data_IF_825651687900
#
_entry.id   IF_825651687900
#
_cell.length_a   1.000
_cell.length_b   1.000
_cell.length_c   1.000
_cell.angle_alpha   90.00
_cell.angle_beta   90.00
_cell.angle_gamma   90.00
#
_symmetry.space_group_name_H-M   'P 1'
#
loop_
_entity.id
_entity.type
_entity.pdbx_description
1 polymer ?
#
# COMPACT_ATOMS: atom_id res chain seq x y z
N UNK A 1 -0.75 -13.40 2.52
CA UNK A 1 -0.39 -12.99 1.76
C UNK A 1 0.65 -12.29 1.90
N UNK A 2 1.77 -11.81 1.60
CA UNK A 2 3.00 -10.76 1.08
C UNK A 2 2.95 -10.28 0.43
N UNK A 3 3.62 -9.35 0.46
CA UNK A 3 3.65 -8.42 -0.92
C UNK A 3 5.00 -7.29 -0.36
N UNK A 4 5.35 -6.87 -1.50
CA UNK A 4 6.12 -5.74 -1.49
C UNK A 4 5.73 -4.55 -2.49
N UNK A 5 6.32 -3.30 -1.90
CA UNK A 5 5.98 -1.99 -2.71
C UNK A 5 7.48 -1.88 -4.09
N UNK A 6 7.27 -1.91 -5.26
CA UNK A 6 7.96 -1.55 -6.44
C UNK A 6 7.25 -0.25 -7.31
N UNK A 7 8.91 0.38 -7.50
CA UNK A 7 8.84 1.94 -7.84
C UNK A 7 9.94 2.68 -7.92
N UNK A 8 10.23 3.54 -8.75
CA UNK A 8 10.75 4.60 -8.72
C UNK A 8 11.23 5.70 -7.45
N UNK A 9 9.70 5.92 -7.17
CA UNK A 9 10.11 6.98 -5.91
C UNK A 9 10.39 6.12 -4.64
N UNK A 10 10.67 4.74 -4.59
CA UNK A 10 11.14 4.51 -3.18
C UNK A 10 12.84 4.46 -3.38
N UNK A 11 13.25 5.02 -4.03
CA UNK A 11 14.83 5.77 -4.36
C UNK A 11 15.76 4.47 -4.49
N UNK A 12 15.60 3.31 -4.75
CA UNK A 12 15.77 2.33 -4.37
C UNK A 12 16.71 1.26 -5.19
N UNK A 13 16.35 0.03 -5.54
CA UNK A 13 17.15 -0.99 -6.62
C UNK A 13 16.28 -0.98 -7.56
N UNK A 14 16.10 0.00 -8.66
CA UNK A 14 15.56 -0.20 -9.73
C UNK A 14 16.13 -1.21 -10.69
N UNK A 15 15.25 -2.25 -11.04
CA UNK A 15 15.62 -3.14 -11.86
C UNK A 15 14.05 -3.71 -12.67
N UNK A 16 14.43 -4.00 -14.17
CA UNK A 16 13.60 -4.21 -14.66
C UNK A 16 12.19 -5.32 -14.71
N UNK A 17 10.93 -5.07 -14.77
CA UNK A 17 9.99 -6.11 -13.60
C UNK A 17 9.95 -7.37 -14.11
N UNK A 18 10.44 -7.54 -15.55
CA UNK A 18 10.82 -9.33 -15.30
C UNK A 18 11.76 -9.63 -13.96
N UNK A 19 12.69 -9.00 -13.90
CA UNK A 19 13.85 -9.56 -12.80
C UNK A 19 13.16 -9.13 -11.71
N UNK A 20 12.23 -8.03 -11.50
CA UNK A 20 11.45 -7.43 -10.01
C UNK A 20 10.58 -8.95 -9.60
N UNK A 21 10.04 -9.58 -10.38
CA UNK A 21 8.82 -10.15 -10.56
C UNK A 21 9.48 -12.14 -10.35
N UNK A 22 10.81 -12.10 -10.87
CA UNK A 22 11.64 -13.35 -10.81
C UNK A 22 11.89 -12.90 -9.19
N UNK A 23 12.33 -11.95 -8.56
CA UNK A 23 12.40 -11.89 -7.41
C UNK A 23 11.47 -11.98 -6.69
N UNK A 24 10.57 -11.37 -6.67
CA UNK A 24 9.36 -11.67 -5.22
C UNK A 24 8.95 -13.22 -5.65
N UNK A 25 8.33 -14.16 -6.35
CA UNK A 25 8.61 -14.85 -6.60
C UNK A 25 9.70 -16.00 -6.09
N UNK A 26 10.42 -15.82 -6.22
CA UNK A 26 12.09 -16.24 -5.56
C UNK A 26 11.96 -16.32 -3.85
N UNK A 27 11.49 -15.05 -3.71
CA UNK A 27 11.53 -14.66 -2.15
C UNK A 27 10.56 -14.87 -1.60
N UNK A 28 9.60 -15.74 -2.35
CA UNK A 28 7.78 -16.41 -1.78
C UNK A 28 7.23 -14.77 -1.40
N UNK A 29 7.18 -13.49 -2.14
CA UNK A 29 6.15 -12.50 -1.79
C UNK A 29 5.10 -13.47 -2.86
N UNK A 30 3.75 -12.75 -2.56
CA UNK A 30 2.69 -13.18 -3.44
C UNK A 30 2.04 -11.77 -4.12
N UNK A 31 2.13 -11.04 -3.36
CA UNK A 31 2.15 -9.79 -4.22
C UNK A 31 3.37 -8.92 -4.42
N UNK A 32 2.71 -7.94 -5.84
CA UNK A 32 3.96 -6.48 -5.95
C UNK A 32 2.72 -5.76 -6.18
N UNK A 33 3.03 -4.32 -5.26
CA UNK A 33 2.00 -3.32 -5.39
C UNK A 33 3.10 -2.43 -6.27
N UNK A 34 2.47 -2.05 -7.46
CA UNK A 34 3.43 -0.92 -8.15
C UNK A 34 2.22 0.25 -7.96
N UNK A 35 2.87 1.60 -8.94
CA UNK A 35 2.09 2.85 -8.48
C UNK A 35 1.43 3.27 -10.15
N UNK A 36 0.71 4.41 -9.68
CA UNK A 36 0.12 4.98 -11.06
C UNK A 36 -0.90 6.44 -10.77
N UNK A 37 0.16 7.29 -10.39
CA UNK A 37 -0.06 8.63 -10.75
C UNK A 37 -1.03 9.15 -11.17
N UNK A 38 -1.05 9.01 -12.43
CA UNK A 38 -1.40 8.89 -13.62
C UNK A 38 -1.90 8.34 -15.05
N UNK A 39 -2.72 8.79 -15.91
CA UNK A 39 -2.38 8.00 -17.28
C UNK A 39 -1.28 7.55 -17.75
N UNK A 40 -0.78 6.67 -17.94
CA UNK A 40 0.45 6.13 -18.78
C UNK A 40 1.53 5.95 -17.69
N UNK A 41 1.93 6.58 -16.69
CA UNK A 41 3.01 6.34 -15.94
C UNK A 41 3.53 4.94 -15.81
N UNK A 42 2.86 3.83 -15.47
CA UNK A 42 2.90 2.66 -15.73
C UNK A 42 4.16 2.19 -16.96
N UNK A 43 3.45 2.21 -17.81
CA UNK A 43 4.75 2.59 -18.88
C UNK A 43 6.00 3.19 -18.80
N UNK A 44 5.75 4.38 -18.33
CA UNK A 44 6.28 5.61 -18.89
C UNK A 44 7.53 4.88 -17.53
N UNK A 45 7.20 4.64 -16.26
CA UNK A 45 8.14 4.20 -15.68
C UNK A 45 8.32 2.78 -15.26
N UNK A 46 7.79 1.86 -15.83
CA UNK A 46 8.60 0.74 -16.02
C UNK A 46 8.91 0.11 -17.32
N UNK A 47 8.73 0.94 -17.69
CA UNK A 47 9.31 0.76 -19.66
C UNK A 47 8.44 -0.61 -20.37
N UNK A 48 7.33 -1.05 -19.85
CA UNK A 48 6.91 -1.92 -20.16
C UNK A 48 5.17 -1.74 -20.82
N UNK A 49 4.99 -2.32 -21.69
CA UNK A 49 3.16 -1.99 -22.01
C UNK A 49 2.35 -2.86 -21.04
N UNK A 50 1.37 -2.08 -20.63
CA UNK A 50 0.27 -2.97 -19.58
C UNK A 50 0.06 -4.25 -19.59
N UNK A 51 0.21 -4.25 -21.02
CA UNK A 51 -0.60 -6.37 -21.67
C UNK A 51 0.73 -6.81 -21.52
N UNK A 52 2.09 -6.60 -21.38
CA UNK A 52 3.35 -7.03 -21.60
C UNK A 52 3.50 -7.38 -19.83
N UNK A 53 3.47 -6.55 -19.09
CA UNK A 53 3.44 -6.10 -17.66
C UNK A 53 2.73 -7.37 -16.79
N UNK A 54 1.09 -7.70 -17.53
CA UNK A 54 -0.08 -8.49 -17.21
C UNK A 54 0.64 -9.98 -17.35
N UNK A 55 1.49 -10.08 -18.96
CA UNK A 55 2.08 -11.58 -18.71
C UNK A 55 3.03 -11.44 -17.67
N UNK A 56 3.38 -10.79 -17.36
CA UNK A 56 4.65 -10.78 -16.88
C UNK A 56 4.62 -11.29 -15.33
N UNK A 57 3.11 -11.20 -14.94
CA UNK A 57 2.69 -11.21 -13.26
C UNK A 57 2.30 -12.67 -13.22
N UNK A 58 1.53 -12.84 -14.55
CA UNK A 58 1.10 -14.05 -14.72
C UNK A 58 2.40 -15.17 -14.50
N UNK A 59 2.92 -14.89 -15.77
CA UNK A 59 4.36 -15.94 -15.20
C UNK A 59 4.80 -16.11 -14.40
N UNK A 60 4.91 -15.02 -13.48
CA UNK A 60 5.60 -15.18 -11.86
C UNK A 60 4.31 -15.80 -11.34
N UNK A 61 3.50 -15.56 -11.32
CA UNK A 61 2.34 -16.28 -10.22
C UNK A 61 2.20 -15.20 -9.23
N UNK A 62 2.29 -13.65 -9.48
CA UNK A 62 2.46 -12.85 -8.40
C UNK A 62 1.00 -11.86 -8.63
N UNK A 63 0.02 -11.48 -7.83
CA UNK A 63 -0.36 -10.63 -7.63
C UNK A 63 -0.12 -8.94 -7.80
N UNK A 64 -0.67 -8.35 -9.36
CA UNK A 64 -0.39 -7.15 -8.80
C UNK A 64 -1.43 -6.32 -8.37
N UNK A 65 -0.89 -5.76 -7.34
CA UNK A 65 -1.66 -4.42 -6.46
C UNK A 65 -1.21 -3.09 -7.06
N UNK A 66 -2.33 -1.96 -7.10
CA UNK A 66 -2.01 -0.63 -7.56
C UNK A 66 -2.38 0.33 -6.64
N UNK A 67 -1.36 1.18 -6.30
CA UNK A 67 -1.34 2.51 -5.48
C UNK A 67 -1.48 3.70 -6.43
N UNK A 68 -2.29 4.51 -6.42
CA UNK A 68 -2.59 5.72 -7.25
C UNK A 68 -2.71 6.90 -5.84
N UNK A 69 -1.14 7.82 -6.29
CA UNK A 69 -1.44 8.64 -5.48
C UNK A 69 -1.89 9.76 -5.81
N UNK A 70 -3.09 10.55 -5.83
CA UNK A 70 -3.85 11.30 -6.46
C UNK A 70 -3.57 12.44 -5.93
N UNK A 71 -3.19 13.57 -6.16
CA UNK A 71 -3.12 14.81 -5.91
C UNK A 71 -4.97 15.82 -6.47
N UNK A 72 -5.25 15.50 -5.44
CA UNK A 72 -6.85 16.40 -4.98
C UNK A 72 -6.07 17.72 -5.31
N UNK A 73 -7.05 18.94 -6.17
CA UNK A 73 -6.58 20.44 -6.45
C UNK A 73 -7.81 21.05 -5.83
N UNK A 74 -9.19 20.29 -5.36
CA UNK A 74 -10.00 20.88 -4.34
C UNK A 74 -11.33 21.18 -6.04
N UNK A 75 -11.34 20.30 -7.04
CA UNK A 75 -12.37 19.78 -7.94
C UNK A 75 -12.97 18.74 -8.15
N UNK A 76 -14.19 18.63 -7.57
CA UNK A 76 -14.85 17.67 -8.16
C UNK A 76 -14.63 16.74 -8.65
N UNK A 77 -15.25 14.85 -8.39
CA UNK A 77 -14.63 14.16 -9.75
C UNK A 77 -13.14 14.07 -9.65
N UNK A 78 -12.47 14.58 -9.17
CA UNK A 78 -10.96 14.32 -8.88
C UNK A 78 -10.42 12.49 -9.21
N UNK A 79 -10.73 12.10 -8.20
CA UNK A 79 -10.43 10.87 -8.06
C UNK A 79 -11.11 9.81 -8.89
N UNK A 80 -12.17 10.36 -9.14
CA UNK A 80 -13.04 9.27 -10.14
C UNK A 80 -12.34 9.48 -11.26
N UNK A 81 -11.75 10.53 -12.31
CA UNK A 81 -11.24 10.79 -12.49
C UNK A 81 -9.65 10.52 -13.44
N UNK A 82 -9.15 10.64 -12.25
CA UNK A 82 -8.29 9.74 -12.39
C UNK A 82 -7.91 8.62 -12.06
N UNK A 83 -9.25 7.79 -11.85
CA UNK A 83 -9.27 6.02 -11.77
C UNK A 83 -9.91 5.28 -12.93
N UNK A 84 -10.46 6.16 -13.71
CA UNK A 84 -11.09 6.23 -15.00
C UNK A 84 -9.92 6.17 -15.95
N UNK A 85 -9.06 7.60 -15.99
CA UNK A 85 -7.57 7.37 -16.66
C UNK A 85 -7.19 6.40 -16.65
N UNK A 86 -6.95 5.32 -15.64
CA UNK A 86 -5.94 4.28 -15.68
C UNK A 86 -6.67 2.69 -15.65
N UNK A 87 -8.12 2.76 -16.32
CA UNK A 87 -9.05 1.35 -16.27
C UNK A 87 -8.41 0.17 -16.99
N UNK A 88 -7.80 0.55 -18.07
CA UNK A 88 -7.47 0.54 -19.26
C UNK A 88 -6.13 -0.64 -19.06
N UNK A 89 -5.56 0.33 -18.57
CA UNK A 89 -3.98 -0.57 -18.02
C UNK A 89 -4.30 -1.14 -16.81
N UNK A 90 -5.09 -0.92 -15.93
CA UNK A 90 -5.57 -1.82 -14.92
C UNK A 90 -6.03 -3.27 -14.85
N UNK A 91 -6.80 -3.38 -15.89
CA UNK A 91 -7.72 -4.33 -16.40
C UNK A 91 -6.60 -5.52 -17.34
N UNK A 92 -5.65 -4.10 -18.46
CA UNK A 92 -4.62 -5.02 -19.18
C UNK A 92 -3.41 -6.14 -18.32
N UNK A 93 -3.09 -4.97 -16.76
CA UNK A 93 -2.31 -5.79 -15.98
C UNK A 93 -3.04 -7.01 -15.63
N UNK A 94 -4.28 -7.40 -15.22
CA UNK A 94 -4.91 -7.99 -14.44
C UNK A 94 -5.22 -7.72 -13.16
N UNK A 95 -5.26 -6.60 -12.51
CA UNK A 95 -5.34 -5.57 -11.04
C UNK A 95 -7.05 -5.85 -10.71
N UNK A 96 -7.04 -6.68 -9.64
CA UNK A 96 -8.12 -6.66 -9.00
C UNK A 96 -8.21 -5.59 -7.61
N UNK A 97 -7.29 -5.29 -7.24
CA UNK A 97 -7.03 -4.38 -6.17
C UNK A 97 -6.24 -2.86 -6.84
N UNK A 98 -6.92 -1.95 -6.29
CA UNK A 98 -6.38 -0.61 -6.71
C UNK A 98 -6.68 0.14 -5.12
N UNK A 99 -5.94 0.93 -5.08
CA UNK A 99 -6.65 2.14 -3.40
C UNK A 99 -5.99 3.45 -4.51
N UNK A 100 -6.63 4.19 -3.44
CA UNK A 100 -6.66 6.13 -3.52
C UNK A 100 -5.87 6.28 -2.21
N UNK A 101 -4.49 6.87 -2.93
CA UNK A 101 -3.64 7.89 -1.34
C UNK A 101 -4.08 9.41 -1.72
N UNK A 102 -4.75 9.73 -1.11
CA UNK A 102 -5.21 11.22 -1.86
C UNK A 102 -4.34 12.45 -0.84
N UNK A 103 -3.84 12.98 -1.59
CA UNK A 103 -2.85 13.95 -1.19
C UNK A 103 -3.06 15.70 -1.61
N UNK A 104 -3.35 16.47 -0.70
CA UNK A 104 -3.83 17.94 -1.02
C UNK A 104 -4.09 18.88 -0.17
N UNK A 105 -4.76 19.93 -0.55
CA UNK A 105 -5.34 20.92 1.00
C UNK A 105 -6.04 20.44 1.52
N UNK A 106 -6.61 21.24 2.67
CA UNK A 106 -7.56 21.22 3.37
C UNK A 106 -9.03 21.14 2.92
N UNK A 107 -8.88 22.05 2.22
CA UNK A 107 -10.04 22.43 1.18
C UNK A 107 -10.94 21.51 0.44
N UNK A 108 -9.95 20.36 0.02
CA UNK A 108 -10.30 19.10 -0.35
C UNK A 108 -11.50 18.26 0.34
N UNK A 109 -10.84 18.23 1.56
CA UNK A 109 -11.60 17.28 2.50
C UNK A 109 -13.24 17.30 2.05
N UNK A 110 -13.75 18.45 1.87
CA UNK A 110 -15.24 18.37 2.03
C UNK A 110 -15.98 17.15 1.24
N UNK A 111 -14.67 17.67 -0.25
CA UNK A 111 -15.49 16.89 -1.49
C UNK A 111 -15.02 15.35 -1.63
N UNK A 112 -14.15 15.06 -0.62
CA UNK A 112 -13.38 13.44 -0.34
C UNK A 112 -14.75 12.16 -0.85
N UNK A 113 -15.91 12.66 0.23
CA UNK A 113 -16.85 11.54 0.00
C UNK A 113 -17.64 11.68 -1.67
N UNK A 114 -17.64 12.50 -2.10
CA UNK A 114 -18.63 12.53 -3.22
C UNK A 114 -17.38 12.08 -3.99
N UNK A 115 -15.99 12.39 -4.25
CA UNK A 115 -14.84 12.15 -4.90
C UNK A 115 -15.03 10.27 -4.78
N UNK A 116 -14.84 9.93 -3.77
CA UNK A 116 -14.52 8.53 -3.03
C UNK A 116 -15.62 7.85 -3.81
N UNK A 117 -17.34 8.20 -3.80
CA UNK A 117 -18.51 7.41 -3.77
C UNK A 117 -18.67 7.53 -5.36
N UNK A 118 -18.07 8.50 -6.39
CA UNK A 118 -17.70 8.57 -7.78
C UNK A 118 -16.61 7.58 -8.38
N UNK A 119 -15.72 7.38 -7.68
CA UNK A 119 -14.59 6.05 -7.56
C UNK A 119 -15.22 5.00 -7.68
N UNK A 120 -15.54 4.60 -6.23
CA UNK A 120 -16.25 3.50 -6.10
C UNK A 120 -17.02 3.25 -6.97
N UNK A 121 -17.87 3.67 -7.73
CA UNK A 121 -19.32 3.26 -8.33
C UNK A 121 -18.26 2.76 -10.05
N UNK A 122 -17.00 3.18 -10.88
CA UNK A 122 -16.37 3.48 -11.34
C UNK A 122 -15.14 1.48 -11.33
N UNK A 123 -15.11 1.83 -9.88
CA UNK A 123 -14.28 0.41 -9.63
C UNK A 123 -15.53 -0.91 -9.48
N UNK A 124 -16.65 -0.49 -9.08
CA UNK A 124 -17.26 -1.64 -9.01
C UNK A 124 -17.74 -2.40 -10.15
N UNK A 125 -18.21 -1.22 -11.53
CA UNK A 125 -18.64 -1.49 -12.60
C UNK A 125 -17.13 -2.07 -13.28
N UNK A 126 -15.65 -1.96 -13.12
CA UNK A 126 -14.65 -2.94 -13.41
C UNK A 126 -14.32 -3.82 -12.73
N UNK A 127 -14.84 -4.25 -12.01
CA UNK A 127 -14.43 -5.16 -10.93
C UNK A 127 -13.35 -5.22 -9.96
N UNK A 128 -13.21 -4.36 -9.52
CA UNK A 128 -11.95 -4.02 -8.98
C UNK A 128 -12.26 -3.58 -7.53
N UNK A 129 -11.60 -4.14 -6.46
CA UNK A 129 -11.61 -3.48 -5.32
C UNK A 129 -11.12 -2.34 -4.93
N UNK A 130 -11.80 -1.53 -4.63
CA UNK A 130 -11.19 0.10 -4.46
C UNK A 130 -10.85 0.23 -2.42
N UNK A 131 -9.41 0.51 -2.48
CA UNK A 131 -9.10 1.05 -1.22
C UNK A 131 -9.29 2.58 -0.80
N UNK A 132 -9.20 2.71 0.16
CA UNK A 132 -8.88 4.31 0.64
C UNK A 132 -7.59 3.85 1.30
N UNK A 133 -6.22 4.95 1.60
CA UNK A 133 -5.57 4.78 2.07
C UNK A 133 -5.10 6.12 2.63
N UNK A 134 -5.17 5.87 4.04
CA UNK A 134 -4.87 7.49 5.35
C UNK A 134 -2.93 7.66 5.20
N UNK A 135 -3.22 9.28 5.08
CA UNK A 135 -2.07 10.02 5.36
C UNK A 135 -1.62 10.04 6.68
N UNK A 136 0.19 9.73 6.65
CA UNK A 136 1.16 9.89 7.65
C UNK A 136 0.16 11.99 8.32
N UNK A 137 0.27 11.83 9.67
CA UNK A 137 0.79 13.12 10.22
C UNK A 137 1.28 14.45 9.32
N UNK A 138 0.90 15.54 9.33
CA UNK A 138 1.41 16.77 8.34
C UNK A 138 0.41 16.53 6.63
N UNK A 139 0.06 16.12 6.74
CA UNK A 139 -0.66 15.99 5.29
C UNK A 139 -2.33 16.32 5.84
N UNK A 140 -2.99 16.84 5.02
CA UNK A 140 -4.44 17.32 5.29
C UNK A 140 -5.31 17.11 4.88
N UNK A 141 -5.68 15.54 4.41
CA UNK A 141 -6.23 14.26 4.45
C UNK A 141 -6.35 13.33 4.51
N UNK A 142 -7.57 12.34 5.34
CA UNK A 142 -7.66 11.19 5.96
C UNK A 142 -6.40 10.81 6.52
N UNK A 143 -6.22 12.07 7.73
CA UNK A 143 -5.14 11.56 8.87
C UNK A 143 -5.92 11.12 9.73
N UNK A 144 -6.58 11.51 10.27
CA UNK A 144 -7.09 10.83 11.62
C UNK A 144 -8.38 9.35 11.45
N UNK A 145 -8.34 8.78 12.44
CA UNK A 145 -9.18 7.69 12.72
C UNK A 145 -10.80 8.33 11.92
N UNK A 146 -11.42 9.17 12.65
CA UNK A 146 -12.48 9.70 12.75
C UNK A 146 -12.82 10.26 11.33
N UNK A 147 -12.18 10.47 10.58
CA UNK A 147 -12.09 10.91 9.07
C UNK A 147 -12.36 9.52 8.13
N UNK A 148 -11.50 8.29 8.45
CA UNK A 148 -11.82 7.26 7.88
C UNK A 148 -13.00 7.00 8.46
N UNK A 149 -13.22 6.62 9.57
CA UNK A 149 -14.41 5.90 9.91
C UNK A 149 -15.84 6.33 9.14
N UNK A 150 -15.80 7.86 8.78
CA UNK A 150 -17.16 8.43 8.61
C UNK A 150 -17.08 8.38 7.30
N UNK A 151 -15.84 7.95 6.73
CA UNK A 151 -15.66 7.49 5.16
C UNK A 151 -16.22 6.05 4.72
N UNK A 152 -15.86 5.35 5.64
CA UNK A 152 -16.47 3.88 5.27
C UNK A 152 -17.75 3.52 5.98
N UNK A 153 -18.01 4.53 6.47
CA UNK A 153 -19.24 4.30 6.94
C UNK A 153 -20.30 4.31 6.38
N UNK A 154 -20.03 5.85 5.55
CA UNK A 154 -20.84 6.49 4.22
C UNK A 154 -20.77 5.50 3.17
N UNK A 155 -19.63 4.65 2.78
CA UNK A 155 -19.44 3.97 1.77
C UNK A 155 -19.68 2.81 1.93
N UNK A 156 -19.94 1.95 2.33
CA UNK A 156 -20.14 0.69 2.48
C UNK A 156 -19.28 -0.59 1.55
N UNK A 157 -19.07 -0.53 0.44
CA UNK A 157 -18.54 -0.98 -0.38
C UNK A 157 -16.71 -0.45 -0.32
N UNK A 158 -16.32 1.14 -0.05
CA UNK A 158 -15.26 1.32 -0.27
C UNK A 158 -14.14 0.32 1.14
N UNK A 159 -12.88 0.10 0.73
CA UNK A 159 -12.33 -0.65 1.92
C UNK A 159 -10.83 0.28 2.35
N UNK A 160 -10.70 -0.06 3.35
CA UNK A 160 -9.38 0.89 3.97
C UNK A 160 -7.85 0.63 3.55
N UNK A 161 -7.16 0.72 3.27
CA UNK A 161 -5.82 0.81 3.27
C UNK A 161 -4.85 1.29 4.63
N UNK A 162 -4.57 0.21 5.30
CA UNK A 162 -4.02 0.81 6.78
C UNK A 162 -2.20 1.02 6.50
N UNK A 163 -1.92 1.72 6.63
CA UNK A 163 -0.13 2.05 6.56
C UNK A 163 -0.07 1.97 8.12
N UNK A 164 1.09 1.21 8.65
CA UNK A 164 1.36 1.17 10.35
C UNK A 164 2.45 2.37 10.35
N UNK A 165 3.19 3.02 9.75
CA UNK A 165 4.20 3.66 9.44
C UNK A 165 3.41 5.32 9.42
N UNK A 166 2.32 5.01 9.02
CA UNK A 166 1.89 6.74 9.26
C UNK A 166 0.49 7.10 10.39
N UNK A 167 1.02 5.69 11.00
CA UNK A 167 0.11 5.88 12.35
C UNK A 167 0.39 6.67 13.65
N UNK A 168 -0.20 7.53 14.28
CA UNK A 168 0.01 7.93 15.34
C UNK A 168 -0.02 6.70 16.42
N UNK A 169 0.59 6.84 17.47
CA UNK A 169 0.83 5.60 18.92
C UNK A 169 -0.85 6.07 19.08
N UNK A 170 -0.95 7.02 19.41
CA UNK A 170 -2.71 7.06 19.77
C UNK A 170 -3.99 6.69 18.94
N UNK A 171 -3.44 6.41 17.88
CA UNK A 171 -4.75 6.23 16.59
C UNK A 171 -4.47 4.90 16.29
N UNK A 172 -3.60 3.78 16.70
CA UNK A 172 -3.64 2.67 15.99
C UNK A 172 -4.54 1.65 16.35
N UNK A 173 -4.95 1.85 17.68
CA UNK A 173 -6.07 0.48 18.19
C UNK A 173 -7.49 0.97 17.64
N UNK A 174 -7.38 2.18 17.16
CA UNK A 174 -9.06 2.62 16.39
C UNK A 174 -8.80 2.44 14.72
N UNK A 175 -7.52 2.29 14.40
CA UNK A 175 -7.18 1.55 12.90
C UNK A 175 -7.48 0.04 13.20
N UNK A 176 -6.47 -0.51 14.04
CA UNK A 176 -7.25 -1.73 13.68
C UNK A 176 -8.17 -2.38 14.21
N UNK A 177 -9.37 -1.78 15.06
CA UNK A 177 -10.39 -1.85 15.02
C UNK A 177 -11.64 -1.70 13.79
N UNK A 178 -10.45 -1.12 12.60
CA UNK A 178 -11.25 -1.57 11.35
C UNK A 178 -10.81 -2.67 10.53
N UNK A 179 -10.05 -3.72 11.07
CA UNK A 179 -9.48 -4.65 10.37
C UNK A 179 -10.53 -5.56 9.61
N UNK A 180 -11.50 -5.76 9.97
CA UNK A 180 -12.74 -6.42 8.97
C UNK A 180 -13.17 -5.33 7.54
N UNK A 181 -12.70 -3.98 7.84
CA UNK A 181 -12.94 -3.34 6.42
C UNK A 181 -11.29 -3.35 5.34
N UNK A 182 -10.28 -3.90 6.08
CA UNK A 182 -9.28 -3.65 5.51
C UNK A 182 -9.05 -4.33 3.75
N UNK A 183 -8.50 -3.63 2.77
CA UNK A 183 -8.11 -4.45 1.46
C UNK A 183 -6.46 -4.80 1.87
N UNK A 184 -5.93 -4.33 2.48
CA UNK A 184 -4.85 -4.78 2.67
C UNK A 184 -3.37 -3.66 3.50
N UNK A 185 -2.27 -3.77 4.05
CA UNK A 185 -2.01 -3.18 5.26
C UNK A 185 -0.48 -3.06 5.15
N UNK A 186 0.08 -1.35 4.17
CA UNK A 186 1.16 -1.24 4.36
C UNK A 186 2.22 -1.23 5.58
N UNK A 187 3.35 -1.55 5.54
CA UNK A 187 4.08 -2.23 6.61
C UNK A 187 5.65 -1.98 5.86
N UNK A 188 5.69 -1.08 7.18
CA UNK A 188 7.42 -0.85 7.39
C UNK A 188 7.67 -0.03 8.83
N UNK A 189 8.81 0.18 9.35
CA UNK A 189 9.06 0.63 10.24
C UNK A 189 9.48 2.12 10.56
N UNK A 190 8.98 2.36 11.96
CA UNK A 190 9.15 3.74 12.23
C UNK A 190 9.82 4.14 13.60
N UNK A 191 10.83 5.11 13.81
CA UNK A 191 11.05 5.44 15.22
C UNK A 191 10.20 6.62 16.18
N UNK A 192 9.14 5.66 16.51
CA UNK A 192 7.90 6.69 17.32
C UNK A 192 8.77 7.04 18.02
N UNK A 193 7.91 8.69 18.61
CA UNK A 193 6.72 9.12 18.21
C UNK A 193 7.12 9.88 16.51
N UNK A 194 8.23 9.44 16.23
CA UNK A 194 8.13 9.90 14.42
C UNK A 194 7.24 9.15 13.61
N UNK A 195 6.93 9.74 12.34
CA UNK A 195 6.42 8.68 11.78
C UNK A 195 6.62 8.79 10.29
N UNK A 196 6.23 7.77 9.04
CA UNK A 196 6.50 8.32 7.67
C UNK A 196 7.82 8.09 7.20
N UNK A 197 8.25 7.60 7.98
CA UNK A 197 10.10 7.18 7.98
C UNK A 197 9.99 5.51 7.03
N UNK A 198 9.77 4.71 6.87
CA UNK A 198 9.39 3.92 5.82
C UNK A 198 10.84 3.05 6.27
N UNK A 199 11.21 2.97 7.26
CA UNK A 199 12.31 1.92 7.23
C UNK A 199 12.13 0.43 7.39
N UNK A 200 13.22 -0.48 6.91
CA UNK A 200 12.92 -1.61 6.90
C UNK A 200 13.08 -2.37 8.52
N UNK A 201 12.26 -3.07 8.83
CA UNK A 201 11.90 -4.18 10.30
C UNK A 201 12.96 -4.26 11.09
N UNK A 202 12.37 -3.31 12.23
CA UNK A 202 13.82 -3.53 13.34
C UNK A 202 14.37 -2.66 13.46
N UNK A 203 14.10 -1.69 12.51
CA UNK A 203 14.97 -0.27 12.63
C UNK A 203 14.45 0.98 13.25
N UNK A 204 13.00 0.73 13.58
CA UNK A 204 12.22 1.67 14.59
C UNK A 204 11.42 0.93 15.56
N UNK A 205 10.55 0.71 16.11
CA UNK A 205 10.15 0.64 17.37
C UNK A 205 8.87 -0.08 17.10
N UNK A 206 7.98 -0.43 16.01
CA UNK A 206 6.91 -0.45 15.64
C UNK A 206 6.68 -2.29 16.34
N UNK A 207 5.47 -2.38 16.96
CA UNK A 207 5.07 -3.53 17.20
C UNK A 207 4.00 -4.24 16.19
N UNK A 208 4.81 -4.89 15.47
CA UNK A 208 4.35 -5.94 14.17
C UNK A 208 3.55 -7.70 14.98
N UNK A 209 3.17 -7.81 15.89
CA UNK A 209 2.52 -8.53 16.53
C UNK A 209 0.80 -7.92 16.77
N UNK A 210 0.85 -7.07 16.52
CA UNK A 210 -0.52 -6.51 16.38
C UNK A 210 -1.36 -7.29 14.70
N UNK A 211 -0.48 -7.82 13.93
CA UNK A 211 -0.91 -7.80 12.50
C UNK A 211 -1.11 -9.11 12.67
N UNK A 212 -1.34 -10.14 13.75
CA UNK A 212 -1.37 -11.67 13.64
C UNK A 212 -2.78 -12.02 13.18
N UNK A 213 -3.65 -10.98 13.44
CA UNK A 213 -5.05 -11.41 13.13
C UNK A 213 -5.54 -10.99 11.88
N UNK A 214 -4.60 -10.18 11.32
CA UNK A 214 -5.16 -9.58 9.37
C UNK A 214 -4.94 -10.75 8.55
N UNK A 215 -6.22 -10.95 7.91
CA UNK A 215 -6.43 -12.11 6.80
C UNK A 215 -6.15 -10.76 5.56
N UNK A 216 -5.30 -10.16 5.25
CA UNK A 216 -5.57 -9.33 4.03
C UNK A 216 -4.07 -9.24 3.58
N UNK A 217 -3.76 -8.88 2.38
CA UNK A 217 -1.86 -8.58 2.12
C UNK A 217 -1.57 -8.30 2.89
N UNK A 218 -0.19 -7.89 3.29
CA UNK A 218 1.01 -6.72 4.33
C UNK A 218 1.71 -6.76 3.06
N UNK A 219 2.15 -5.40 2.59
CA UNK A 219 2.40 -5.39 2.07
C UNK A 219 3.85 -4.47 1.86
N UNK A 220 5.45 -4.91 2.20
CA UNK A 220 6.68 -3.92 2.83
C UNK A 220 6.48 -2.95 2.07
N UNK A 221 6.35 -1.21 2.63
CA UNK A 221 6.22 -0.61 2.09
C UNK A 221 7.73 0.38 2.24
N UNK A 222 8.86 -0.45 2.18
CA UNK A 222 10.65 0.09 2.80
C UNK A 222 11.00 0.78 1.53
N UNK A 223 11.44 2.09 1.73
CA UNK A 223 11.80 2.96 0.73
C UNK A 223 13.25 3.74 1.44
N UNK A 224 14.03 4.47 0.67
CA UNK A 224 14.58 5.61 1.21
C UNK A 224 14.16 7.21 0.70
N UNK A 225 13.27 7.30 1.95
CA UNK A 225 12.73 8.79 1.43
C UNK A 225 14.27 9.73 2.08
N UNK A 226 13.97 10.68 1.74
CA UNK A 226 15.47 11.84 2.12
C UNK A 226 15.28 11.99 3.79
N UNK A 227 14.44 12.03 4.47
CA UNK A 227 14.62 12.20 5.62
C UNK A 227 14.52 10.56 6.16
N UNK A 228 14.44 9.71 5.71
CA UNK A 228 15.15 8.53 6.98
C UNK A 228 16.50 7.81 6.06
N UNK A 229 17.08 8.39 5.72
CA UNK A 229 18.02 8.43 5.53
C UNK A 229 19.03 7.79 3.89
N UNK A 230 17.96 8.20 2.98
CA UNK A 230 18.07 8.38 1.62
C UNK A 230 17.86 7.09 0.88
N UNK A 231 18.04 6.46 -0.59
CA UNK A 231 17.89 5.51 -0.96
C UNK A 231 18.40 4.21 -0.89
N UNK A 232 18.13 3.29 -0.86
CA UNK A 232 18.65 1.95 -1.17
C UNK A 232 18.42 1.36 0.27
N UNK A 233 17.32 1.56 0.96
CA UNK A 233 17.15 0.75 2.03
C UNK A 233 16.46 0.03 1.57
N UNK A 234 15.47 -0.92 0.32
CA UNK A 234 14.78 -1.63 -0.44
C UNK A 234 15.66 -3.07 -0.45
N UNK A 235 17.31 -3.21 -0.41
CA UNK A 235 18.02 -4.30 -1.30
C UNK A 235 17.24 -5.62 -0.91
N UNK A 236 17.50 -6.32 -1.90
CA UNK A 236 16.69 -7.80 -1.77
C UNK A 236 17.15 -8.43 -0.12
N UNK A 237 18.87 -8.25 0.53
CA UNK A 237 19.23 -8.48 1.73
C UNK A 237 17.70 -8.46 2.79
N UNK A 238 17.53 -6.94 2.66
CA UNK A 238 16.86 -5.98 3.56
C UNK A 238 15.45 -6.15 3.39
N UNK A 239 14.95 -6.81 2.11
CA UNK A 239 13.43 -7.23 2.57
C UNK A 239 13.50 -8.18 2.92
N UNK A 240 13.91 -9.38 2.16
CA UNK A 240 14.03 -10.70 3.01
C UNK A 240 14.18 -10.51 4.16
N UNK A 241 15.15 -9.86 4.87
CA UNK A 241 15.36 -10.35 6.56
C UNK A 241 14.17 -9.12 6.94
N UNK A 242 13.58 -7.89 6.45
CA UNK A 242 11.96 -7.84 6.92
C UNK A 242 10.95 -8.46 6.91
N UNK A 243 10.77 -9.12 5.57
CA UNK A 243 9.86 -10.53 5.54
C UNK A 243 10.18 -11.63 6.73
N UNK A 244 10.99 -11.80 6.74
CA UNK A 244 11.57 -12.90 7.86
C UNK A 244 10.85 -12.57 9.23
N UNK A 245 10.86 -11.09 9.30
CA UNK A 245 11.08 -10.73 10.59
C UNK A 245 9.37 -10.71 11.45
N UNK A 246 8.62 -9.97 9.53
CA UNK A 246 7.12 -9.67 9.59
C UNK A 246 6.34 -11.55 9.95
N UNK A 247 6.95 -12.59 9.03
CA UNK A 247 6.48 -13.53 9.06
C UNK A 247 6.77 -14.15 10.89
N UNK A 248 7.90 -13.88 11.32
CA UNK A 248 8.02 -14.69 12.76
C UNK A 248 6.88 -13.75 13.85
N UNK A 249 6.85 -12.37 13.81
CA UNK A 249 6.05 -11.15 14.30
C UNK A 249 4.87 -11.46 14.47
N UNK A 250 4.13 -11.17 13.35
CA UNK A 250 2.82 -11.82 12.64
C UNK A 250 2.23 -13.21 13.04
N UNK A 251 3.07 -14.34 13.08
CA UNK A 251 3.13 -15.40 13.13
C UNK A 251 1.41 -15.66 14.41
N UNK A 252 0.87 -16.55 14.32
CA UNK A 252 -0.06 -16.97 14.79
C UNK A 252 0.23 -17.64 16.05
N UNK A 253 0.10 -17.06 17.46
CA UNK A 253 0.70 -17.61 18.80
C UNK A 253 1.20 -19.52 18.38
N UNK A 254 0.25 -19.99 18.13
CA UNK A 254 0.24 -21.51 18.18
C UNK A 254 1.41 -22.25 16.86
N UNK A 255 1.81 -21.28 16.24
CA UNK A 255 3.19 -21.75 14.85
C UNK A 255 4.54 -21.12 15.53
N UNK A 256 4.54 -20.17 17.09
CA UNK A 256 5.72 -20.40 17.59
C UNK A 256 6.45 -21.55 18.46
N UNK A 257 7.53 -21.88 17.74
CA UNK A 257 8.04 -22.89 18.11
C UNK A 257 8.80 -22.39 19.33
N UNK A 258 8.61 -22.93 20.98
CA UNK A 258 9.22 -22.60 21.87
C UNK A 258 10.65 -21.96 22.29
N UNK A 259 11.41 -21.23 22.52
CA UNK A 259 12.13 -21.07 22.45
C UNK A 259 13.10 -21.95 23.39
N UNK A 260 13.60 -22.53 23.65
CA UNK A 260 14.50 -23.15 24.63
C UNK A 260 15.63 -22.58 25.26
N UNK A 261 15.32 -22.10 26.66
CA UNK A 261 16.01 -21.20 27.62
C UNK A 261 17.83 -21.89 27.14
N UNK A 262 18.17 -21.59 26.35
CA UNK A 262 20.00 -21.17 26.53
C UNK A 262 20.49 -21.52 27.96
#
# INVERSE_FOLDING_TARGET
MLGRFFGRLAGGNWRPPEQELRFASAAGFDTLQIRSDRAGEIEDELGVPPSVLGELFDDAGIEPVVEMLVRHTGEPGTLARELRANLDALEAIGVLRVHIHPVGPREAAPLLHDDFAEALALAEDANLLLGAEHNAPGHRLLVEPDEIEALLDRLPGLWFVWDTNHTLPGHRDRFLALKERFSLVHVSDTPLPETNHHLPLGRGNLDFSVLRDVDVPLVLEIGGLPHSGGPGLDTDDVLLDSRERLLRDAAPESARVPRTPT
#
